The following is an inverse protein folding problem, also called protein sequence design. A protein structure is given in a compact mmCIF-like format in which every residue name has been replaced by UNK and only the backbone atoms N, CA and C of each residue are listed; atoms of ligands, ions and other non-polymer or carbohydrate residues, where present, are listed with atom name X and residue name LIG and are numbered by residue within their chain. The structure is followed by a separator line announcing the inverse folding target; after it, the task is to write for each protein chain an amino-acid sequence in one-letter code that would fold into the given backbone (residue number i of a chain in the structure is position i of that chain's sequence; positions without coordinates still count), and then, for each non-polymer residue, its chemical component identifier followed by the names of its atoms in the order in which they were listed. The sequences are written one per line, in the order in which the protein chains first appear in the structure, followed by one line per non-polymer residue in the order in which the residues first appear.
data_IF_489463829862
#
_entry.id   IF_489463829862
#
_cell.length_a   1.000
_cell.length_b   1.000
_cell.length_c   1.000
_cell.angle_alpha   90.00
_cell.angle_beta   90.00
_cell.angle_gamma   90.00
#
_symmetry.space_group_name_H-M   'P 1'
#
loop_
_entity.id
_entity.type
_entity.pdbx_description
1 polymer ?
#
# COMPACT_ATOMS: atom_id res chain seq x y z
N UNK A 1 16.00 -1.97 -23.22
CA UNK A 1 14.85 -3.15 -23.31
C UNK A 1 14.60 -3.20 -21.41
N UNK A 2 15.72 -3.68 -20.73
CA UNK A 2 15.42 -3.50 -19.10
C UNK A 2 15.29 -2.41 -18.73
N UNK A 3 15.27 -1.32 -19.41
CA UNK A 3 15.54 -0.08 -18.62
C UNK A 3 13.81 0.66 -18.96
N UNK A 4 13.23 0.22 -19.91
CA UNK A 4 11.79 0.60 -19.94
C UNK A 4 11.08 -0.24 -19.26
N UNK A 5 11.14 -1.42 -18.59
CA UNK A 5 10.88 -2.25 -17.54
C UNK A 5 10.58 -1.20 -16.21
N UNK A 6 11.63 -1.03 -15.84
CA UNK A 6 12.20 -0.66 -14.60
C UNK A 6 11.44 1.10 -14.39
N UNK A 7 10.52 1.37 -15.84
CA UNK A 7 9.81 2.47 -15.70
C UNK A 7 8.25 1.96 -15.14
N UNK A 8 7.57 1.16 -15.41
CA UNK A 8 6.95 0.37 -15.36
C UNK A 8 6.33 -0.53 -14.21
N UNK A 9 7.51 -0.64 -13.62
CA UNK A 9 7.20 -0.88 -11.87
C UNK A 9 7.38 0.51 -11.02
N UNK A 10 6.74 0.26 -9.84
CA UNK A 10 6.48 1.44 -8.90
C UNK A 10 7.98 1.46 -8.83
N UNK A 11 8.09 2.96 -9.05
CA UNK A 11 9.46 3.66 -8.74
C UNK A 11 10.87 3.34 -7.99
N UNK A 12 11.72 2.64 -8.39
CA UNK A 12 13.38 2.55 -7.75
C UNK A 12 13.09 1.44 -7.09
N UNK A 13 12.63 0.36 -7.84
CA UNK A 13 12.92 -1.62 -7.22
C UNK A 13 13.69 -1.65 -7.78
N UNK A 14 15.28 -2.19 -7.08
CA UNK A 14 16.53 -2.88 -7.62
C UNK A 14 16.27 -4.30 -7.75
N UNK A 15 15.85 -4.87 -8.48
CA UNK A 15 16.34 -6.48 -8.68
C UNK A 15 17.04 -6.83 -8.94
N UNK A 16 17.46 -7.89 -7.79
CA UNK A 16 18.92 -8.28 -8.01
C UNK A 16 18.65 -9.66 -8.39
N UNK A 17 18.77 -9.84 -9.56
CA UNK A 17 19.16 -11.49 -10.28
C UNK A 17 19.57 -12.10 -9.39
N UNK A 18 19.09 -13.18 -8.52
CA UNK A 18 19.11 -14.09 -8.02
C UNK A 18 19.00 -14.06 -6.36
N UNK A 19 18.63 -13.24 -5.76
CA UNK A 19 17.82 -13.62 -4.19
C UNK A 19 16.40 -14.08 -4.75
N UNK A 20 16.25 -14.90 -3.79
CA UNK A 20 15.12 -15.76 -3.60
C UNK A 20 13.81 -13.90 -3.34
N UNK A 21 12.63 -13.95 -4.01
CA UNK A 21 11.77 -12.68 -3.53
C UNK A 21 10.90 -12.93 -2.54
N UNK A 22 10.78 -12.03 -1.52
CA UNK A 22 9.70 -12.85 -0.35
C UNK A 22 8.47 -12.49 -0.61
N UNK A 23 7.73 -13.09 -2.10
CA UNK A 23 6.25 -13.01 -2.49
C UNK A 23 5.18 -13.26 -1.37
N UNK A 24 5.64 -14.13 -0.65
CA UNK A 24 5.00 -14.41 0.89
C UNK A 24 4.94 -13.36 2.23
N UNK A 25 6.04 -12.58 2.13
CA UNK A 25 5.92 -11.12 3.04
C UNK A 25 5.13 -10.20 2.66
N UNK A 26 5.04 -9.99 1.19
CA UNK A 26 4.56 -8.98 0.49
C UNK A 26 2.90 -9.16 0.40
N UNK A 27 2.37 -10.30 0.47
CA UNK A 27 1.07 -10.63 0.60
C UNK A 27 0.59 -10.47 2.00
N UNK A 28 1.77 -10.80 2.69
CA UNK A 28 0.41 -10.78 4.14
C UNK A 28 0.88 -8.67 4.56
N UNK A 29 2.13 -8.06 3.91
CA UNK A 29 1.99 -6.95 3.78
C UNK A 29 0.56 -6.40 3.22
N UNK A 30 -0.04 -6.70 2.04
CA UNK A 30 -0.44 -6.11 1.64
C UNK A 30 -2.69 -6.61 2.35
N UNK A 31 -1.94 -8.06 2.45
CA UNK A 31 -3.23 -7.94 3.87
C UNK A 31 -3.62 -6.86 5.19
N UNK A 32 -2.65 -6.88 5.61
CA UNK A 32 -2.08 -6.01 6.61
C UNK A 32 -2.65 -4.90 6.44
N UNK A 33 -2.55 -3.98 4.81
CA UNK A 33 -2.84 -2.77 4.80
C UNK A 33 -4.49 -2.56 4.46
N UNK A 34 -4.54 -4.01 3.92
CA UNK A 34 -6.50 -3.85 3.29
C UNK A 34 -6.82 -3.86 5.20
N UNK A 35 -6.66 -4.42 6.31
CA UNK A 35 -7.37 -4.49 7.67
C UNK A 35 -6.70 -3.23 8.18
N UNK A 36 -5.89 -2.49 8.44
CA UNK A 36 -5.49 -0.95 8.65
C UNK A 36 -6.13 -0.04 7.84
N UNK A 37 -6.13 -0.35 6.91
CA UNK A 37 -7.39 0.43 5.42
C UNK A 37 -9.49 0.41 6.28
N UNK A 38 -9.50 -0.99 6.60
CA UNK A 38 -10.73 -1.22 6.80
C UNK A 38 -11.25 0.02 8.22
N UNK A 39 -10.37 -0.70 9.05
CA UNK A 39 -10.37 0.01 10.23
C UNK A 39 -10.59 1.31 10.63
N UNK A 40 -9.55 1.92 8.95
CA UNK A 40 -9.46 3.81 9.01
C UNK A 40 -10.78 4.45 8.65
N UNK A 41 -11.35 3.92 7.57
CA UNK A 41 -13.14 3.52 6.62
C UNK A 41 -13.53 3.86 7.82
N UNK A 42 -14.10 2.93 8.73
CA UNK A 42 -14.84 2.84 10.37
C UNK A 42 -14.85 3.66 10.83
N UNK A 43 -13.29 4.23 11.44
CA UNK A 43 -13.21 5.53 12.00
C UNK A 43 -13.45 6.56 11.75
N UNK A 44 -12.98 6.90 10.12
CA UNK A 44 -13.49 8.12 9.31
C UNK A 44 -15.02 7.70 9.46
N UNK A 45 -16.02 7.48 9.13
CA UNK A 45 -17.53 7.05 9.30
C UNK A 45 -18.08 7.48 10.66
N UNK A 46 -17.24 6.83 11.83
CA UNK A 46 -18.11 7.67 13.09
C UNK A 46 -17.50 9.03 13.50
N UNK A 47 -16.59 9.23 13.02
CA UNK A 47 -16.01 10.42 13.52
C UNK A 47 -16.88 11.56 12.65
N UNK A 48 -16.97 11.46 11.37
CA UNK A 48 -17.20 12.43 10.26
C UNK A 48 -19.04 12.10 9.88
N UNK A 49 -19.40 11.65 10.83
CA UNK A 49 -21.48 10.83 10.28
C UNK A 49 -22.15 12.59 10.01
N UNK A 50 -21.57 13.39 10.39
CA UNK A 50 -22.61 14.71 10.14
C UNK A 50 -22.30 15.57 9.49
N UNK A 51 -20.91 15.00 8.64
CA UNK A 51 -20.07 15.47 7.54
C UNK A 51 -19.78 14.75 6.17
N UNK A 52 -21.15 14.08 5.65
CA UNK A 52 -21.69 13.25 4.91
C UNK A 52 -20.29 14.18 3.24
N UNK A 53 -20.56 15.05 2.96
CA UNK A 53 -19.68 15.13 1.69
C UNK A 53 -17.82 14.72 2.40
N UNK A 54 -17.16 15.19 3.69
CA UNK A 54 -16.08 14.96 3.81
C UNK A 54 -15.87 13.35 4.28
N UNK A 55 -16.94 13.20 4.71
CA UNK A 55 -17.18 11.20 5.23
C UNK A 55 -16.61 10.36 3.64
N UNK A 56 -17.75 10.92 2.66
CA UNK A 56 -18.22 10.44 1.49
C UNK A 56 -16.51 10.94 0.81
N UNK A 57 -15.79 11.33 0.44
CA UNK A 57 -14.57 12.49 0.64
C UNK A 57 -13.31 11.24 0.71
N UNK A 58 -12.63 11.53 1.73
CA UNK A 58 -12.57 10.73 2.90
C UNK A 58 -12.44 9.08 2.88
N UNK A 59 -13.49 8.36 3.09
CA UNK A 59 -13.72 7.07 2.49
C UNK A 59 -13.52 6.55 0.94
N UNK A 60 -14.09 7.54 0.22
CA UNK A 60 -13.93 6.63 -1.12
C UNK A 60 -12.61 6.76 -1.88
N UNK A 61 -11.61 8.31 -1.69
CA UNK A 61 -10.56 8.23 -2.28
C UNK A 61 -9.17 8.73 -1.37
N UNK A 62 -9.64 8.82 0.07
CA UNK A 62 -8.32 8.76 0.68
C UNK A 62 -7.80 7.32 1.29
N UNK A 63 -8.93 6.61 1.37
CA UNK A 63 -8.78 5.12 2.29
C UNK A 63 -7.90 4.40 1.18
N UNK A 64 -8.75 4.14 -0.20
CA UNK A 64 -7.52 3.43 -1.02
C UNK A 64 -6.58 3.78 -1.62
N UNK A 65 -6.46 5.53 -1.35
CA UNK A 65 -5.34 5.42 -1.47
C UNK A 65 -3.87 5.40 -0.58
N UNK A 66 -4.44 5.33 0.92
CA UNK A 66 -3.89 5.10 2.15
C UNK A 66 -3.33 3.18 2.03
N UNK A 67 -4.16 2.49 1.61
CA UNK A 67 -4.25 1.44 1.48
C UNK A 67 -2.58 1.18 0.05
N UNK A 68 -3.26 1.67 -0.38
CA UNK A 68 -1.68 1.10 -1.87
C UNK A 68 -0.28 2.32 -1.57
N UNK A 69 -0.24 3.42 -0.52
CA UNK A 69 0.50 4.04 0.17
C UNK A 69 1.08 2.89 1.46
N UNK A 70 0.29 2.60 1.96
CA UNK A 70 0.79 1.52 2.70
C UNK A 70 1.36 0.50 2.56
N UNK A 71 0.72 -0.89 1.25
CA UNK A 71 1.16 -1.53 0.93
C UNK A 71 2.58 -1.57 -0.05
N UNK A 72 2.62 -0.35 -0.49
CA UNK A 72 3.83 0.17 -0.74
C UNK A 72 5.07 -0.18 -0.11
N UNK A 73 4.51 1.07 1.07
CA UNK A 73 5.50 1.15 2.14
C UNK A 73 6.44 -0.03 3.00
N UNK A 74 5.79 -0.94 3.10
CA UNK A 74 5.60 -2.43 3.98
C UNK A 74 6.30 -3.17 3.27
N UNK A 75 5.76 -3.03 1.33
CA UNK A 75 7.15 -3.66 0.58
C UNK A 75 8.77 -3.46 0.46
N UNK A 76 8.61 -1.69 0.26
CA UNK A 76 10.01 -1.03 0.35
C UNK A 76 10.50 -1.62 1.81
N UNK A 77 10.01 -1.31 2.85
CA UNK A 77 10.27 -1.81 4.33
C UNK A 77 11.29 -3.35 4.16
N UNK A 78 10.40 -4.14 3.90
CA UNK A 78 10.44 -5.94 3.71
C UNK A 78 12.09 -5.78 2.91
N UNK A 79 11.88 -5.26 1.69
CA UNK A 79 13.34 -5.15 1.16
C UNK A 79 14.11 -4.46 1.17
N UNK A 80 14.09 -3.66 1.99
CA UNK A 80 15.45 -2.87 2.73
C UNK A 80 15.95 -3.45 3.58
N UNK A 81 15.02 -4.30 4.76
CA UNK A 81 15.63 -5.38 5.14
C UNK A 81 16.19 -6.67 4.98
N UNK A 82 15.93 -7.17 3.84
CA UNK A 82 16.43 -7.89 3.08
C UNK A 82 17.79 -7.90 2.46
N UNK A 83 17.93 -6.60 1.93
CA UNK A 83 19.09 -6.34 1.39
C UNK A 83 20.40 -5.64 2.41
#
# INVERSE_FOLDING_TARGET
MKEELNKLTLIGRTEIKGKRYPIFLERFGLLFSIILTIFLTFTIWNEFEEYIWLNVLLSICFAPLFALSMAEIIGRLIQYLQN
#
